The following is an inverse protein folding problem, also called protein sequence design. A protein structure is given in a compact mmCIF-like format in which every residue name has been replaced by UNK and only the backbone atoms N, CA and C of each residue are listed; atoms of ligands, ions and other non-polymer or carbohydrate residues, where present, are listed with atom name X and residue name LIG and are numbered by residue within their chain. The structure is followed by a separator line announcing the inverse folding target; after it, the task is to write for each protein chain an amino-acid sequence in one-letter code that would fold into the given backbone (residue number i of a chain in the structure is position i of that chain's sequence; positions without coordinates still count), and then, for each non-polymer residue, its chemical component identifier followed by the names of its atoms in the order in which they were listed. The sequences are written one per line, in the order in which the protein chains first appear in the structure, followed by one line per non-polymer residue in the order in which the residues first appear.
data_IF_162402302341
#
_entry.id   IF_162402302341
#
_cell.length_a   1.000
_cell.length_b   1.000
_cell.length_c   1.000
_cell.angle_alpha   90.00
_cell.angle_beta   90.00
_cell.angle_gamma   90.00
#
_symmetry.space_group_name_H-M   'P 1'
#
loop_
_entity.id
_entity.type
_entity.pdbx_description
1 polymer ?
#
# COMPACT_ATOMS: atom_id res chain seq x y z
N UNK A 1 4.55 20.25 -17.77
CA UNK A 1 4.38 19.64 -16.78
C UNK A 1 5.13 19.38 -15.65
N UNK A 2 4.77 20.59 -14.93
CA UNK A 2 5.13 20.58 -13.46
C UNK A 2 4.55 19.86 -12.46
N UNK A 3 4.44 18.77 -12.78
CA UNK A 3 3.76 17.94 -11.27
C UNK A 3 4.60 16.92 -10.54
N UNK A 4 5.50 17.07 -10.88
CA UNK A 4 6.81 16.66 -10.29
C UNK A 4 7.71 17.50 -9.94
N UNK A 5 8.13 17.14 -8.75
CA UNK A 5 9.57 18.03 -8.15
C UNK A 5 11.13 18.22 -8.76
N UNK A 6 11.71 18.71 -9.04
CA UNK A 6 13.19 19.15 -9.98
C UNK A 6 14.04 19.10 -8.91
N UNK A 7 14.37 19.65 -7.66
CA UNK A 7 15.24 19.75 -6.58
C UNK A 7 14.83 19.51 -5.45
N UNK A 8 16.41 18.87 -5.29
CA UNK A 8 16.59 17.49 -4.11
C UNK A 8 15.98 18.60 -2.58
N UNK A 9 15.98 19.96 -2.81
CA UNK A 9 15.40 20.80 -1.57
C UNK A 9 14.10 21.11 -1.58
N UNK A 10 13.12 20.48 -2.42
CA UNK A 10 11.93 20.01 -2.85
C UNK A 10 11.21 19.48 -1.48
N UNK A 11 10.15 19.93 -0.58
CA UNK A 11 9.41 19.40 0.50
C UNK A 11 9.23 17.98 -0.51
N UNK A 12 9.06 16.97 1.30
CA UNK A 12 9.15 15.49 0.83
C UNK A 12 7.18 15.44 0.42
N UNK A 13 7.44 14.91 -0.99
CA UNK A 13 5.93 14.55 -1.70
C UNK A 13 5.37 13.28 -1.41
N UNK A 14 4.42 12.73 -1.89
CA UNK A 14 3.86 11.36 -1.57
C UNK A 14 3.31 11.03 -2.95
N UNK A 15 3.13 9.61 -3.60
CA UNK A 15 2.32 9.47 -4.01
C UNK A 15 1.87 8.28 -3.35
N UNK A 16 -0.01 8.36 -3.69
CA UNK A 16 -0.80 7.76 -3.24
C UNK A 16 -1.55 6.56 -4.24
N UNK A 17 -1.46 5.33 -4.21
CA UNK A 17 -2.11 4.47 -5.21
C UNK A 17 -3.01 3.35 -4.41
N UNK A 18 -4.07 3.46 -4.79
CA UNK A 18 -5.33 2.49 -4.27
C UNK A 18 -5.54 1.68 -5.18
N UNK A 19 -5.95 0.44 -4.65
CA UNK A 19 -6.58 -0.93 -5.93
C UNK A 19 -5.24 -1.10 -6.84
N UNK A 20 -5.69 -1.46 -8.05
CA UNK A 20 -4.92 -0.97 -9.29
C UNK A 20 -3.37 0.56 -9.11
N UNK A 21 -4.43 1.51 -8.70
CA UNK A 21 -3.01 2.89 -8.90
C UNK A 21 -1.77 2.43 -7.93
N UNK A 22 -1.70 1.29 -7.37
CA UNK A 22 -0.58 1.13 -6.43
C UNK A 22 0.42 0.59 -7.14
N UNK A 23 -0.12 0.03 -8.76
CA UNK A 23 1.34 -0.56 -9.19
C UNK A 23 1.75 0.66 -9.88
N UNK A 24 0.85 1.65 -10.56
CA UNK A 24 1.04 3.58 -10.89
C UNK A 24 2.46 3.59 -10.00
N UNK A 25 1.82 3.49 -8.72
CA UNK A 25 2.87 4.28 -7.76
C UNK A 25 3.82 3.78 -7.51
N UNK A 26 3.97 2.27 -7.47
CA UNK A 26 4.79 1.38 -7.08
C UNK A 26 6.11 1.78 -8.24
N UNK A 27 5.50 1.50 -9.44
CA UNK A 27 6.51 2.11 -10.89
C UNK A 27 7.36 3.40 -10.67
N UNK A 28 6.65 4.82 -10.27
CA UNK A 28 6.77 5.76 -9.97
C UNK A 28 8.51 5.98 -9.36
N UNK A 29 8.32 4.93 -8.39
CA UNK A 29 8.92 4.78 -7.50
C UNK A 29 10.23 3.90 -7.76
N UNK A 30 9.96 3.02 -8.16
CA UNK A 30 10.88 1.58 -8.56
C UNK A 30 11.68 1.86 -10.17
N UNK A 31 10.97 2.41 -10.77
CA UNK A 31 11.84 2.46 -12.05
C UNK A 31 12.29 4.35 -12.28
N UNK A 32 12.30 4.93 -10.85
CA UNK A 32 12.85 5.97 -10.57
C UNK A 32 12.48 7.20 -11.37
N UNK A 33 11.31 7.53 -11.74
CA UNK A 33 10.99 8.27 -13.07
C UNK A 33 10.84 9.63 -12.26
N UNK A 34 11.13 10.15 -11.23
CA UNK A 34 11.15 11.71 -10.89
C UNK A 34 12.45 11.56 -9.89
N UNK A 35 12.59 13.25 -10.34
CA UNK A 35 13.97 13.70 -9.66
C UNK A 35 14.23 13.37 -8.34
N UNK A 36 13.23 13.95 -7.73
CA UNK A 36 13.20 13.41 -6.75
C UNK A 36 12.25 12.66 -5.75
N UNK A 37 12.55 11.37 -5.36
CA UNK A 37 11.82 10.34 -4.88
C UNK A 37 10.51 10.55 -4.06
N UNK A 38 9.42 10.06 -4.44
CA UNK A 38 8.20 10.28 -3.38
C UNK A 38 8.47 9.43 -2.29
N UNK A 39 7.74 9.61 -1.41
CA UNK A 39 7.24 8.97 -0.25
C UNK A 39 5.82 7.93 -0.72
N UNK A 40 6.02 6.90 -0.78
CA UNK A 40 4.60 5.80 -1.17
C UNK A 40 3.61 5.50 -0.01
N UNK A 41 2.02 5.81 -0.55
CA UNK A 41 1.12 5.72 0.34
C UNK A 41 0.40 4.29 -0.19
N UNK A 42 0.15 3.02 0.26
CA UNK A 42 -0.35 2.24 -0.32
C UNK A 42 -1.57 1.67 0.10
N UNK A 43 -3.03 1.73 -0.74
CA UNK A 43 -4.22 1.69 -0.07
C UNK A 43 -4.93 0.21 -0.85
N UNK A 44 -4.98 -1.26 -0.26
CA UNK A 44 -5.69 -2.29 -0.65
C UNK A 44 -4.70 -2.84 -1.99
N UNK A 45 -3.46 -3.37 -1.99
CA UNK A 45 -2.69 -3.59 -2.96
C UNK A 45 -3.11 -5.32 -3.22
N UNK A 46 -3.30 -5.17 -4.26
CA UNK A 46 -4.33 -6.19 -4.85
C UNK A 46 -2.94 -7.49 -4.92
N UNK A 47 -2.33 -8.46 -4.02
CA UNK A 47 -1.04 -8.77 -4.56
C UNK A 47 -0.79 -9.97 -5.44
N UNK A 48 -1.66 -10.90 -5.22
CA UNK A 48 -2.18 -12.36 -6.47
C UNK A 48 -3.36 -11.79 -7.63
N UNK A 49 -2.52 -11.93 -8.52
CA UNK A 49 -3.09 -12.32 -9.79
C UNK A 49 -4.07 -13.53 -9.98
N UNK A 50 -5.20 -13.60 -10.97
CA UNK A 50 -5.93 -14.62 -11.73
C UNK A 50 -4.79 -15.50 -12.22
N UNK A 51 -4.38 -15.12 -13.24
CA UNK A 51 -3.02 -15.91 -14.16
C UNK A 51 -2.13 -16.70 -13.46
N UNK A 52 -2.32 -18.03 -13.68
CA UNK A 52 -1.15 -18.50 -12.85
C UNK A 52 -0.11 -18.69 -13.27
N UNK A 53 0.59 -18.02 -14.93
CA UNK A 53 1.83 -17.45 -15.05
C UNK A 53 2.41 -16.53 -14.75
N UNK A 54 1.49 -15.67 -13.81
CA UNK A 54 1.62 -14.02 -13.41
C UNK A 54 1.22 -13.83 -12.10
N UNK A 55 0.93 -15.31 -11.29
CA UNK A 55 0.15 -15.48 -9.58
C UNK A 55 1.08 -14.27 -9.16
N UNK A 56 2.50 -14.02 -9.22
CA UNK A 56 3.32 -13.49 -7.95
C UNK A 56 3.76 -12.26 -8.98
N UNK A 57 3.54 -12.08 -10.40
CA UNK A 57 4.15 -10.86 -10.59
C UNK A 57 3.91 -9.61 -10.23
N UNK A 58 2.67 -9.36 -9.29
CA UNK A 58 2.54 -8.25 -8.45
C UNK A 58 3.48 -8.16 -7.57
N UNK A 59 3.79 -9.45 -6.52
CA UNK A 59 4.36 -9.11 -5.55
C UNK A 59 6.28 -9.12 -5.87
N UNK A 60 6.17 -9.30 -6.71
CA UNK A 60 8.08 -9.49 -7.52
C UNK A 60 7.72 -7.73 -8.18
N UNK A 61 6.37 -7.27 -8.49
CA UNK A 61 6.49 -5.60 -8.30
C UNK A 61 7.16 -5.20 -7.11
N UNK A 62 6.65 -4.94 -6.12
CA UNK A 62 6.20 -4.50 -5.11
C UNK A 62 7.80 -4.43 -4.58
N UNK A 63 8.34 -5.62 -4.24
CA UNK A 63 9.51 -6.19 -4.33
C UNK A 63 10.82 -5.44 -5.10
N UNK A 64 10.38 -5.01 -6.12
CA UNK A 64 11.57 -3.91 -6.93
C UNK A 64 11.81 -2.71 -6.17
N UNK A 65 10.50 -2.51 -5.34
CA UNK A 65 11.19 -0.86 -4.62
C UNK A 65 12.71 -0.47 -4.02
N UNK A 66 13.40 0.44 -4.32
CA UNK A 66 14.79 0.69 -3.68
C UNK A 66 14.67 0.80 -2.21
N UNK A 67 15.98 -0.15 -1.44
CA UNK A 67 16.21 0.27 -0.45
C UNK A 67 15.90 1.63 0.19
N UNK A 68 15.83 2.55 -0.42
CA UNK A 68 15.41 4.32 -0.02
C UNK A 68 13.92 4.50 0.31
N UNK A 69 13.32 3.75 -0.40
CA UNK A 69 11.66 3.87 -0.49
C UNK A 69 10.92 3.66 0.48
N UNK A 70 10.45 4.42 1.39
CA UNK A 70 9.55 4.75 2.68
C UNK A 70 8.21 4.29 1.81
N UNK A 71 7.48 3.15 3.09
CA UNK A 71 6.34 2.62 2.52
C UNK A 71 5.42 2.81 3.55
N UNK A 72 4.22 3.45 3.48
CA UNK A 72 3.01 3.22 3.93
C UNK A 72 2.09 2.36 3.40
N UNK A 73 1.77 1.25 4.19
CA UNK A 73 0.97 0.34 3.51
C UNK A 73 -0.36 -0.35 4.29
N UNK A 74 -1.50 0.27 3.44
CA UNK A 74 -2.79 0.12 4.52
C UNK A 74 -3.72 -0.85 3.64
N UNK A 75 -4.03 -2.30 4.60
CA UNK A 75 -4.81 -3.25 3.75
C UNK A 75 -5.93 -3.33 5.22
N UNK A 76 -7.05 -3.68 4.44
CA UNK A 76 -8.59 -4.25 5.21
C UNK A 76 -8.60 -5.62 5.50
N UNK A 77 -8.40 -6.48 6.90
CA UNK A 77 -8.47 -7.72 6.92
C UNK A 77 -9.84 -8.22 6.34
N UNK A 78 -10.75 -7.83 5.20
CA UNK A 78 -11.61 -8.34 4.59
C UNK A 78 -11.66 -7.94 3.12
N UNK A 79 -10.59 -7.53 2.67
CA UNK A 79 -10.34 -6.97 1.48
C UNK A 79 -10.09 -8.32 0.56
N UNK A 80 -11.47 -8.61 -0.48
CA UNK A 80 -11.55 -9.65 -1.24
C UNK A 80 -10.47 -9.82 -1.92
N UNK A 81 -9.85 -8.51 -2.68
CA UNK A 81 -9.28 -8.58 -3.77
C UNK A 81 -7.74 -9.40 -3.35
N UNK A 82 -7.54 -9.38 -1.97
CA UNK A 82 -6.13 -9.53 -1.40
C UNK A 82 -6.18 -10.82 -0.79
N UNK A 83 -8.00 -11.79 -0.87
CA UNK A 83 -7.77 -13.01 -0.33
C UNK A 83 -7.41 -13.84 -1.45
N UNK A 84 -7.51 -13.13 -2.53
CA UNK A 84 -8.17 -14.38 -4.22
C UNK A 84 -6.88 -14.66 -4.43
N UNK A 85 -6.25 -15.78 -4.59
CA UNK A 85 -4.77 -16.15 -5.76
C UNK A 85 -4.07 -16.31 -4.33
N UNK A 86 -3.94 -16.48 -3.26
CA UNK A 86 -3.07 -16.27 -2.04
C UNK A 86 -2.21 -17.94 -2.21
N UNK A 87 -1.12 -18.00 -1.89
CA UNK A 87 -0.39 -19.42 -1.97
C UNK A 87 -1.04 -20.17 -0.91
N UNK A 88 -0.81 -20.93 -1.09
CA UNK A 88 -1.48 -22.06 0.34
C UNK A 88 -0.66 -22.13 1.08
N UNK A 89 -1.22 -22.39 2.86
CA UNK A 89 -0.23 -22.01 3.62
C UNK A 89 -0.22 -20.33 4.47
N UNK A 90 -0.31 -19.66 3.75
CA UNK A 90 -0.46 -18.38 4.49
C UNK A 90 -1.68 -18.00 4.94
N UNK A 91 -1.82 -18.15 6.54
CA UNK A 91 -3.40 -18.35 7.53
C UNK A 91 -3.85 -17.33 7.37
N UNK A 92 -3.20 -15.58 7.37
CA UNK A 92 -4.02 -14.57 7.65
C UNK A 92 -3.30 -13.66 6.70
N UNK A 93 -3.97 -12.41 6.24
CA UNK A 93 -3.43 -11.43 5.62
C UNK A 93 -2.44 -10.52 6.29
N UNK A 94 -2.24 -10.34 7.28
CA UNK A 94 -1.31 -9.94 7.71
C UNK A 94 0.09 -10.69 7.90
N UNK A 95 -0.03 -12.22 8.18
CA UNK A 95 0.86 -13.08 7.30
C UNK A 95 1.79 -12.68 5.94
N UNK A 96 0.28 -12.95 5.22
CA UNK A 96 0.67 -12.56 3.72
C UNK A 96 1.69 -11.14 3.65
N UNK A 97 1.14 -10.22 4.30
CA UNK A 97 2.04 -8.47 4.39
C UNK A 97 3.69 -8.83 4.81
N UNK A 98 3.42 -8.97 5.81
CA UNK A 98 5.29 -10.08 6.27
C UNK A 98 5.54 -10.69 5.46
N UNK A 99 5.69 -11.62 4.90
CA UNK A 99 6.05 -12.58 3.85
C UNK A 99 6.39 -11.62 2.75
N UNK A 100 5.64 -10.71 2.32
CA UNK A 100 5.95 -9.81 1.49
C UNK A 100 6.96 -9.18 1.48
N UNK A 101 6.69 -8.26 2.89
CA UNK A 101 7.52 -7.00 3.29
C UNK A 101 9.22 -7.50 3.63
N UNK A 102 9.02 -8.76 4.01
CA UNK A 102 10.85 -9.60 4.30
C UNK A 102 11.47 -9.78 2.76
N UNK A 103 10.63 -9.70 2.16
CA UNK A 103 11.13 -9.79 0.76
C UNK A 103 11.27 -8.52 -0.24
N UNK A 104 10.96 -7.53 1.14
CA UNK A 104 10.92 -6.50 0.31
C UNK A 104 12.33 -5.81 0.70
N UNK A 105 13.43 -4.69 -0.46
CA UNK A 105 14.72 -3.89 0.17
C UNK A 105 14.54 -3.08 0.65
N UNK A 106 13.60 -2.56 1.06
CA UNK A 106 13.19 -1.80 1.58
C UNK A 106 12.34 -1.54 3.31
N UNK A 107 12.67 -3.47 3.64
CA UNK A 107 11.87 -3.60 4.95
C UNK A 107 11.54 -3.01 6.16
N UNK A 108 12.76 -2.67 6.53
CA UNK A 108 12.70 -1.92 7.58
C UNK A 108 12.18 -0.13 7.45
N UNK A 109 11.75 0.19 6.12
CA UNK A 109 11.24 1.22 5.88
C UNK A 109 9.82 1.56 5.66
N UNK A 110 9.39 -0.09 5.81
CA UNK A 110 7.79 -0.18 5.34
C UNK A 110 6.90 -0.27 6.53
N UNK A 111 6.28 0.55 6.68
CA UNK A 111 4.91 0.47 7.77
C UNK A 111 3.96 0.16 7.36
N UNK A 112 3.45 -0.95 8.16
CA UNK A 112 1.98 -1.44 7.72
C UNK A 112 1.13 -1.43 8.77
N UNK A 113 -0.52 -0.99 8.34
CA UNK A 113 -1.58 -0.82 8.99
C UNK A 113 -2.57 -2.00 8.57
N UNK A 114 -2.94 -2.73 9.00
CA UNK A 114 -4.29 -3.57 8.92
C UNK A 114 -5.68 -2.82 9.89
N UNK A 115 -6.25 -3.02 8.73
CA UNK A 115 -8.08 -2.08 9.56
C UNK A 115 -8.74 -3.44 9.56
N UNK A 116 -9.10 -3.66 11.13
CA UNK A 116 -10.19 -4.88 11.02
C UNK A 116 -11.28 -4.50 10.58
N UNK A 117 -11.81 -5.76 9.91
CA UNK A 117 -12.87 -5.47 8.90
C UNK A 117 -13.13 -4.65 7.96
N UNK A 118 -11.96 -4.15 7.57
CA UNK A 118 -11.73 -3.36 6.26
C UNK A 118 -12.06 -3.78 4.79
N UNK A 119 -12.48 -3.30 4.05
CA UNK A 119 -12.92 -3.56 2.34
C UNK A 119 -11.31 -3.11 1.51
N UNK A 120 -11.68 -3.48 0.32
CA UNK A 120 -11.23 -2.98 -0.79
C UNK A 120 -10.84 -1.43 -0.86
N UNK A 121 -9.44 -1.29 -0.59
CA UNK A 121 -9.31 0.16 -0.84
C UNK A 121 -9.40 1.07 0.72
N UNK A 122 -10.22 0.64 1.78
CA UNK A 122 -10.21 0.86 3.58
C UNK A 122 -11.47 1.30 3.86
N UNK A 123 -12.47 1.16 3.51
CA UNK A 123 -13.80 1.42 3.91
C UNK A 123 -14.83 0.39 3.34
N UNK A 124 -15.64 0.12 4.41
CA UNK A 124 -16.94 -1.09 3.44
C UNK A 124 -17.67 -0.71 2.79
N UNK A 125 -18.60 -1.13 1.63
CA UNK A 125 -19.23 -0.48 1.08
C UNK A 125 -21.12 -0.46 1.13
N UNK A 126 -20.93 -0.77 2.45
CA UNK A 126 -22.85 -1.11 3.33
C UNK A 126 -22.74 0.30 3.53
N UNK A 127 -24.50 0.78 3.75
CA UNK A 127 -24.74 2.04 4.06
C UNK A 127 -25.94 1.81 5.54
N UNK A 128 -25.27 0.64 6.08
CA UNK A 128 -26.16 0.62 7.17
C UNK A 128 -25.58 1.74 8.02
N UNK A 129 -26.09 2.34 9.17
CA UNK A 129 -25.58 2.90 10.44
C UNK A 129 -24.41 2.69 11.16
N UNK A 130 -24.25 1.54 11.51
CA UNK A 130 -23.05 0.74 11.99
C UNK A 130 -22.04 0.87 11.12
N UNK A 131 -21.80 0.47 9.83
CA UNK A 131 -21.18 0.25 8.93
C UNK A 131 -20.42 1.38 9.03
N UNK A 132 -21.57 3.10 8.51
CA UNK A 132 -20.86 4.26 8.48
C UNK A 132 -20.07 4.99 9.74
N UNK A 133 -20.52 4.62 10.72
CA UNK A 133 -19.47 4.81 11.91
C UNK A 133 -18.34 4.02 12.07
N UNK A 134 -18.08 3.09 11.40
CA UNK A 134 -17.45 2.21 11.60
C UNK A 134 -16.12 2.84 10.11
N UNK A 135 -16.06 3.08 9.33
CA UNK A 135 -16.24 3.84 8.43
C UNK A 135 -15.53 5.19 8.79
N UNK A 136 -16.56 5.91 9.46
CA UNK A 136 -15.92 7.23 9.93
C UNK A 136 -14.77 7.41 10.82
N UNK A 137 -14.41 5.71 11.65
CA UNK A 137 -13.69 5.56 12.44
C UNK A 137 -12.34 5.25 11.89
N UNK A 138 -12.19 4.54 10.89
CA UNK A 138 -11.79 4.19 9.59
C UNK A 138 -10.52 5.24 9.31
N UNK A 139 -11.50 5.86 8.91
CA UNK A 139 -11.01 7.43 7.82
C UNK A 139 -10.00 8.34 9.07
N UNK A 140 -10.67 8.62 10.32
CA UNK A 140 -9.82 9.12 11.58
C UNK A 140 -8.67 8.48 11.28
N UNK A 141 -8.16 7.18 11.71
CA UNK A 141 -7.21 6.27 11.56
C UNK A 141 -6.30 6.65 10.54
N UNK A 142 -6.62 5.99 9.43
CA UNK A 142 -5.81 6.57 8.15
C UNK A 142 -5.33 7.95 8.31
N UNK A 143 -6.35 9.00 8.24
CA UNK A 143 -5.88 10.38 8.51
C UNK A 143 -4.17 10.05 9.21
N UNK A 144 -4.33 9.57 10.69
CA UNK A 144 -3.65 9.87 11.68
C UNK A 144 -2.45 8.87 11.32
N UNK A 145 -2.42 7.79 10.64
CA UNK A 145 -1.08 6.96 10.12
C UNK A 145 -0.89 7.72 8.76
N UNK A 146 -1.16 8.72 8.03
CA UNK A 146 -0.82 9.22 7.17
C UNK A 146 0.04 10.31 7.64
N UNK A 147 -0.32 11.21 8.36
CA UNK A 147 0.16 12.67 9.30
C UNK A 147 1.21 11.80 10.09
N UNK A 148 1.46 11.01 10.57
CA UNK A 148 2.47 10.34 11.07
C UNK A 148 3.22 9.38 10.42
N UNK A 149 3.18 9.10 9.51
CA UNK A 149 4.33 8.62 8.15
C UNK A 149 5.15 10.26 7.43
N UNK A 150 4.33 10.93 7.36
CA UNK A 150 4.30 12.11 6.28
C UNK A 150 5.54 13.17 7.68
N UNK A 151 5.58 12.68 8.61
CA UNK A 151 6.32 13.59 9.88
C UNK A 151 7.16 12.77 10.22
N UNK A 152 7.71 11.72 9.65
CA UNK A 152 8.94 10.91 10.04
C UNK A 152 10.08 11.85 8.80
N UNK A 153 11.38 12.33 9.63
CA UNK A 153 12.29 12.68 9.15
C UNK A 153 13.13 11.48 8.33
#
# INVERSE_FOLDING_TARGET
LGICPREADAPPWYVLGCSFGNRVACSIVSDELTAVPPRLILTGYPMYGPGASKKEARVEHIQQLPASARVLAVSGSNDACLKKNVPDGVPTLAALWERVINGMACADNVSFKLVEKGGHGVYEGSTTKKVLERNAATTTNMVKWITEFASRT
#
